data_IF_297256807274
#
_entry.id   IF_297256807274
#
_cell.length_a   1.000
_cell.length_b   1.000
_cell.length_c   1.000
_cell.angle_alpha   90.00
_cell.angle_beta   90.00
_cell.angle_gamma   90.00
#
_symmetry.space_group_name_H-M   'P 1'
#
loop_
_entity.id
_entity.type
_entity.pdbx_description
1 polymer ?
#
# COMPACT_ATOMS: atom_id res chain seq x y z
N UNK A 1 35.32 -24.41 -16.12
CA UNK A 1 34.33 -22.92 -15.42
C UNK A 1 32.83 -22.75 -15.06
N UNK A 2 31.95 -23.55 -17.10
CA UNK A 2 30.60 -23.45 -16.85
C UNK A 2 30.26 -24.34 -15.59
N UNK A 3 30.88 -25.38 -15.29
CA UNK A 3 30.51 -25.90 -14.10
C UNK A 3 30.58 -25.60 -12.40
N UNK A 4 31.33 -24.73 -12.12
CA UNK A 4 31.45 -24.14 -11.18
C UNK A 4 30.63 -23.05 -11.44
N UNK A 5 30.30 -22.32 -12.05
CA UNK A 5 29.26 -21.29 -12.05
C UNK A 5 28.02 -21.62 -11.74
N UNK A 6 27.44 -23.09 -12.66
CA UNK A 6 26.09 -23.43 -11.92
C UNK A 6 25.65 -24.22 -10.84
N UNK A 7 26.97 -24.66 -10.03
CA UNK A 7 27.04 -25.24 -9.22
C UNK A 7 26.91 -24.00 -7.92
N UNK A 8 27.97 -22.58 -8.24
CA UNK A 8 27.40 -21.60 -7.39
C UNK A 8 26.13 -21.07 -7.43
N UNK A 9 25.43 -20.90 -8.96
CA UNK A 9 23.91 -20.54 -8.89
C UNK A 9 22.87 -21.28 -8.01
N UNK A 10 22.96 -22.76 -8.66
CA UNK A 10 22.37 -23.47 -7.48
C UNK A 10 22.57 -23.44 -5.85
N UNK A 11 23.59 -23.46 -5.73
CA UNK A 11 24.17 -22.85 -3.68
C UNK A 11 23.20 -21.32 -3.62
N UNK A 12 23.50 -20.37 -4.17
CA UNK A 12 22.64 -19.13 -3.75
C UNK A 12 21.44 -19.60 -3.62
N UNK A 13 20.72 -19.81 -5.19
CA UNK A 13 18.83 -20.10 -5.28
C UNK A 13 18.61 -21.09 -3.94
N UNK A 14 18.88 -22.33 -3.43
CA UNK A 14 19.03 -22.92 -2.31
C UNK A 14 19.64 -21.85 -0.94
N UNK A 15 20.09 -21.47 -1.11
CA UNK A 15 20.44 -20.53 0.04
C UNK A 15 19.19 -19.17 -0.05
N UNK A 16 19.02 -18.70 -0.58
CA UNK A 16 17.41 -17.96 -0.41
C UNK A 16 16.29 -18.95 -0.08
N UNK A 17 15.89 -20.02 -0.55
CA UNK A 17 15.00 -20.23 0.08
C UNK A 17 14.90 -21.19 1.68
N UNK A 18 16.14 -21.89 1.93
CA UNK A 18 16.26 -21.92 3.13
C UNK A 18 15.83 -20.51 4.11
N UNK A 19 16.85 -19.33 3.48
CA UNK A 19 16.29 -18.37 4.67
C UNK A 19 15.37 -17.90 4.30
N UNK A 20 14.30 -18.10 3.65
CA UNK A 20 12.91 -17.31 3.58
C UNK A 20 12.10 -18.87 4.02
N UNK A 21 12.14 -19.87 3.98
CA UNK A 21 11.68 -20.53 5.04
C UNK A 21 12.00 -20.21 6.43
N UNK A 22 13.05 -20.10 6.69
CA UNK A 22 13.44 -20.26 8.39
C UNK A 22 13.03 -18.87 8.67
N UNK A 23 12.82 -17.66 7.80
CA UNK A 23 11.88 -16.41 8.45
C UNK A 23 10.31 -16.71 8.90
N UNK A 24 9.50 -17.51 7.76
CA UNK A 24 8.60 -17.65 7.71
C UNK A 24 8.24 -18.48 9.11
N UNK A 25 8.87 -20.09 9.31
CA UNK A 25 8.88 -20.97 10.51
C UNK A 25 9.54 -20.21 11.57
N UNK A 26 10.34 -19.06 11.46
CA UNK A 26 10.49 -18.33 13.10
C UNK A 26 8.87 -17.17 13.54
N UNK A 27 8.24 -16.87 12.43
CA UNK A 27 7.24 -15.87 12.44
C UNK A 27 6.09 -16.41 12.90
N UNK A 28 6.16 -18.26 12.22
CA UNK A 28 4.96 -19.24 13.13
C UNK A 28 5.15 -19.40 14.00
N UNK A 29 6.69 -19.71 14.60
CA UNK A 29 6.75 -20.16 15.97
C UNK A 29 6.72 -18.97 17.19
N UNK A 30 6.63 -17.90 16.75
CA UNK A 30 6.92 -16.95 17.70
C UNK A 30 5.57 -16.61 17.72
N UNK A 31 4.47 -16.99 17.27
CA UNK A 31 2.59 -16.37 16.82
C UNK A 31 2.55 -17.78 17.61
N UNK A 32 2.94 -19.30 17.63
CA UNK A 32 2.67 -20.71 18.14
C UNK A 32 2.87 -20.14 19.81
N UNK A 33 4.44 -19.98 20.05
CA UNK A 33 4.88 -19.86 21.34
C UNK A 33 3.95 -18.75 22.35
N UNK A 34 3.31 -17.27 21.37
CA UNK A 34 2.57 -16.34 21.75
C UNK A 34 0.77 -17.00 22.05
N UNK A 35 0.87 -17.75 21.41
CA UNK A 35 -0.66 -18.38 21.29
C UNK A 35 -0.73 -19.56 22.41
N UNK A 36 0.61 -20.08 22.77
CA UNK A 36 0.69 -21.09 23.95
C UNK A 36 0.63 -20.40 25.21
N UNK A 37 1.71 -19.81 25.52
CA UNK A 37 2.00 -19.33 26.38
C UNK A 37 0.78 -17.70 27.02
N UNK A 38 0.27 -16.66 25.88
CA UNK A 38 -1.35 -16.39 25.96
C UNK A 38 -1.63 -16.97 27.30
N UNK A 39 -2.12 -16.11 27.96
CA UNK A 39 -3.65 -16.85 29.20
C UNK A 39 -4.96 -16.56 28.09
N UNK A 40 -5.61 -17.44 28.00
CA UNK A 40 -6.98 -17.59 27.24
C UNK A 40 -8.36 -16.58 28.18
N UNK A 41 -8.37 -15.09 28.19
CA UNK A 41 -9.29 -14.48 28.68
C UNK A 41 -10.59 -14.45 28.11
N UNK A 42 -11.67 -14.95 28.35
CA UNK A 42 -12.97 -15.63 27.94
C UNK A 42 -13.75 -14.56 28.59
N UNK A 43 -13.32 -13.03 28.57
CA UNK A 43 -14.53 -11.66 28.90
C UNK A 43 -15.83 -11.80 28.14
N UNK A 44 -16.73 -11.58 28.75
CA UNK A 44 -18.23 -11.18 28.23
C UNK A 44 -18.08 -9.78 26.86
N UNK A 45 -17.08 -8.75 27.24
CA UNK A 45 -17.07 -8.18 25.76
C UNK A 45 -15.56 -8.16 25.11
N UNK A 46 -14.23 -9.59 25.36
CA UNK A 46 -13.30 -10.02 24.82
C UNK A 46 -13.68 -10.04 23.53
N UNK A 47 -14.90 -10.33 22.96
CA UNK A 47 -15.22 -10.31 21.27
C UNK A 47 -15.96 -9.39 20.55
N UNK A 48 -16.50 -8.36 21.68
CA UNK A 48 -16.87 -7.17 20.77
C UNK A 48 -16.05 -5.99 20.05
N UNK A 49 -16.07 -5.39 19.50
CA UNK A 49 -15.11 -4.51 18.76
C UNK A 49 -15.36 -3.03 19.76
N UNK A 50 -13.94 -2.25 19.82
CA UNK A 50 -14.22 -1.23 20.59
C UNK A 50 -14.63 -0.22 19.96
N UNK A 51 -15.69 0.86 20.23
CA UNK A 51 -16.49 1.88 20.50
C UNK A 51 -15.93 2.48 21.66
N UNK A 52 -14.80 3.28 21.96
CA UNK A 52 -15.08 3.75 23.37
C UNK A 52 -16.54 3.64 24.30
N UNK A 53 -17.08 2.88 24.11
CA UNK A 53 -18.00 1.95 25.77
C UNK A 53 -19.26 2.55 25.19
N UNK A 54 -19.68 2.54 23.91
CA UNK A 54 -20.87 2.32 22.72
C UNK A 54 -21.00 1.00 22.27
N UNK A 55 -22.47 0.22 22.09
CA UNK A 55 -22.47 -0.50 21.13
C UNK A 55 -22.56 -0.19 19.99
N UNK A 56 -21.39 -1.25 18.79
CA UNK A 56 -21.43 -0.94 17.73
C UNK A 56 -22.60 -1.23 17.14
N UNK A 57 -23.26 0.14 16.37
CA UNK A 57 -24.29 -0.17 15.53
C UNK A 57 -23.87 0.57 14.01
N UNK A 58 -24.72 -0.02 13.22
CA UNK A 58 -24.38 0.39 11.97
C UNK A 58 -24.11 -0.94 11.02
N UNK A 59 -23.80 -0.28 9.79
CA UNK A 59 -23.30 -1.61 8.75
C UNK A 59 -21.69 -0.50 8.69
N UNK A 60 -20.85 -1.38 9.10
CA UNK A 60 -19.25 -0.94 8.38
C UNK A 60 -19.01 -0.70 6.92
N UNK A 61 -19.93 -0.02 6.21
CA UNK A 61 -19.58 0.17 4.84
C UNK A 61 -19.70 1.85 4.92
N UNK A 62 -18.06 2.25 5.03
CA UNK A 62 -18.22 3.80 4.85
C UNK A 62 -17.49 3.93 3.53
N UNK A 63 -18.25 4.67 2.41
CA UNK A 63 -18.04 5.02 1.20
C UNK A 63 -16.90 5.73 1.28
N UNK A 64 -15.54 5.42 0.78
CA UNK A 64 -14.57 5.90 1.29
C UNK A 64 -14.31 7.02 -0.10
N UNK A 65 -13.51 7.74 -0.13
CA UNK A 65 -13.47 8.87 -1.63
C UNK A 65 -12.81 8.16 -2.20
N UNK A 66 -13.19 8.35 -3.69
CA UNK A 66 -12.53 8.38 -4.81
C UNK A 66 -11.09 8.56 -5.03
N UNK A 67 -10.58 9.52 -4.31
CA UNK A 67 -9.61 9.71 -4.17
C UNK A 67 -7.97 8.40 -3.94
N UNK A 68 -8.60 8.16 -3.00
CA UNK A 68 -7.60 6.18 -2.75
C UNK A 68 -7.42 5.61 -3.90
N UNK A 69 -8.62 5.48 -5.28
CA UNK A 69 -9.03 4.82 -5.56
C UNK A 69 -7.71 5.44 -7.15
N UNK A 70 -7.78 6.83 -7.15
CA UNK A 70 -7.38 7.60 -8.00
C UNK A 70 -5.52 6.90 -7.72
N UNK A 71 -5.06 7.41 -6.45
CA UNK A 71 -3.43 7.23 -6.37
C UNK A 71 -3.55 5.65 -6.49
N UNK A 72 -4.20 4.52 -6.10
CA UNK A 72 -3.88 3.26 -6.64
C UNK A 72 -3.63 3.03 -7.73
N UNK A 73 -4.48 3.49 -8.56
CA UNK A 73 -4.31 3.37 -10.06
C UNK A 73 -3.01 3.80 -10.95
N UNK A 74 -2.72 5.12 -10.40
CA UNK A 74 -1.67 5.85 -10.88
C UNK A 74 -0.43 5.19 -9.98
N UNK A 75 -0.30 4.66 -9.09
CA UNK A 75 1.02 3.77 -8.39
C UNK A 75 0.72 2.44 -9.16
N UNK A 76 -0.31 1.56 -9.56
CA UNK A 76 0.23 0.58 -10.57
C UNK A 76 0.88 1.12 -11.74
N UNK A 77 0.02 2.12 -12.09
CA UNK A 77 0.66 2.75 -13.94
C UNK A 77 2.33 2.78 -13.98
N UNK A 78 2.57 3.80 -12.04
CA UNK A 78 3.78 4.26 -11.88
C UNK A 78 5.27 3.12 -11.82
N UNK A 79 4.41 2.12 -11.38
CA UNK A 79 5.41 0.66 -10.98
C UNK A 79 5.32 -0.35 -12.31
N UNK A 80 4.44 -0.11 -13.50
CA UNK A 80 4.80 -0.81 -14.57
C UNK A 80 5.69 0.03 -15.70
N UNK A 81 5.34 1.27 -15.30
CA UNK A 81 6.33 2.30 -15.95
C UNK A 81 7.96 2.25 -15.49
N UNK A 82 7.79 1.73 -14.28
CA UNK A 82 9.20 1.81 -13.48
C UNK A 82 10.19 0.38 -13.95
N UNK A 83 9.53 -0.68 -14.39
CA UNK A 83 9.97 -2.03 -14.96
C UNK A 83 10.01 -1.97 -16.33
N UNK A 84 9.68 -0.65 -17.30
CA UNK A 84 10.01 -0.45 -18.63
C UNK A 84 11.79 0.29 -18.37
N UNK A 85 11.76 1.08 -17.55
CA UNK A 85 12.93 1.93 -17.09
C UNK A 85 13.92 1.03 -16.65
N UNK A 86 13.29 -0.03 -15.99
CA UNK A 86 14.41 -1.15 -15.19
C UNK A 86 15.09 -2.16 -16.45
N UNK A 87 14.08 -2.39 -17.37
CA UNK A 87 14.68 -3.27 -18.74
C UNK A 87 15.84 -2.06 -19.17
N UNK A 88 15.02 -1.37 -20.29
CA UNK A 88 16.23 -0.60 -20.37
C UNK A 88 17.22 -0.12 -19.94
N UNK A 89 17.15 0.52 -18.69
CA UNK A 89 19.03 0.77 -18.01
C UNK A 89 19.65 -0.99 -17.95
N UNK A 90 19.29 -1.90 -18.05
CA UNK A 90 20.24 -3.26 -18.59
C UNK A 90 20.53 -3.32 -19.77
N UNK A 91 19.85 -2.49 -20.73
CA UNK A 91 21.17 -2.29 -21.95
C UNK A 91 21.24 -1.18 -22.76
N UNK A 92 21.66 -0.04 -21.67
CA UNK A 92 21.92 1.27 -22.26
C UNK A 92 22.65 1.25 -22.99
N UNK A 93 24.19 0.70 -22.86
CA UNK A 93 25.41 0.65 -23.96
C UNK A 93 24.73 0.03 -24.83
N UNK A 94 24.18 -0.20 -25.04
CA UNK A 94 23.46 -1.51 -27.09
C UNK A 94 22.16 0.06 -27.42
N UNK A 95 21.39 0.63 -26.91
CA UNK A 95 20.32 1.20 -27.19
C UNK A 95 20.76 2.60 -27.50
N UNK A 96 22.15 2.86 -26.72
CA UNK A 96 23.04 4.70 -27.35
C UNK A 96 22.32 6.02 -26.97
N UNK A 97 22.05 6.80 -27.67
CA UNK A 97 21.49 7.86 -28.04
C UNK A 97 20.08 8.10 -28.17
N UNK A 98 19.70 7.00 -28.82
CA UNK A 98 18.00 6.97 -28.88
C UNK A 98 17.42 6.38 -28.15
N UNK A 99 17.67 5.08 -27.41
CA UNK A 99 17.05 4.72 -26.46
C UNK A 99 17.35 5.69 -24.91
N UNK A 100 18.27 6.63 -24.91
CA UNK A 100 18.36 7.50 -23.92
C UNK A 100 16.83 8.76 -24.23
N UNK A 101 16.88 9.16 -24.75
CA UNK A 101 15.84 10.09 -25.83
C UNK A 101 14.39 9.48 -25.22
N UNK A 102 14.21 8.31 -25.83
CA UNK A 102 13.18 7.29 -24.90
C UNK A 102 12.91 7.16 -24.30
N UNK A 103 13.77 7.09 -22.85
CA UNK A 103 13.71 7.39 -21.63
C UNK A 103 13.02 8.23 -21.13
N UNK A 104 14.04 9.40 -21.40
CA UNK A 104 13.65 10.79 -20.93
C UNK A 104 12.72 11.23 -21.66
N UNK A 105 11.26 10.93 -22.42
CA UNK A 105 10.62 11.11 -23.05
C UNK A 105 9.66 10.52 -22.37
N UNK A 106 9.83 9.36 -21.92
CA UNK A 106 8.93 8.11 -20.71
C UNK A 106 8.97 8.77 -19.53
N UNK A 107 10.04 9.07 -18.56
CA UNK A 107 9.87 9.71 -17.43
C UNK A 107 9.19 11.43 -17.55
N UNK A 108 9.13 12.26 -18.67
CA UNK A 108 8.44 13.23 -18.72
C UNK A 108 6.82 13.01 -18.76
N UNK A 109 6.51 12.04 -19.53
CA UNK A 109 5.18 11.68 -19.19
C UNK A 109 4.92 11.27 -18.46
N UNK A 110 5.45 10.43 -17.19
CA UNK A 110 5.32 10.20 -15.85
C UNK A 110 5.28 10.92 -14.68
N UNK A 111 5.87 12.58 -15.08
CA UNK A 111 6.07 13.56 -14.65
C UNK A 111 4.92 14.18 -14.78
N UNK A 112 4.25 14.33 -16.35
CA UNK A 112 3.20 15.64 -16.50
C UNK A 112 1.84 14.85 -15.63
N UNK A 113 1.73 13.11 -15.85
CA UNK A 113 0.61 12.08 -15.13
C UNK A 113 0.62 13.07 -13.84
N UNK A 114 2.03 12.65 -12.97
CA UNK A 114 2.11 13.41 -11.47
C UNK A 114 1.39 14.49 -11.19
N UNK A 115 2.04 15.48 -11.80
CA UNK A 115 1.48 16.59 -11.52
C UNK A 115 0.25 17.25 -11.93
N UNK A 116 -0.13 16.60 -13.35
CA UNK A 116 -1.84 16.36 -13.34
C UNK A 116 -2.57 15.89 -11.83
N UNK A 117 -2.39 15.30 -11.27
CA UNK A 117 -2.79 14.18 -9.83
C UNK A 117 -2.37 15.27 -8.78
N UNK A 118 -1.52 15.58 -8.76
CA UNK A 118 -1.43 17.00 -7.42
C UNK A 118 -1.93 18.04 -7.65
N UNK A 119 -2.03 18.44 -9.08
CA UNK A 119 -3.40 19.67 -9.41
C UNK A 119 -4.75 19.25 -9.29
N UNK A 120 -5.23 18.32 -9.17
CA UNK A 120 -6.99 17.56 -8.95
C UNK A 120 -6.78 17.52 -7.57
N UNK A 121 -5.60 18.01 -6.46
CA UNK A 121 -5.79 17.70 -4.58
C UNK A 121 -6.22 16.29 -4.82
N UNK A 122 -5.96 15.10 -5.75
CA UNK A 122 -6.16 13.66 -5.58
C UNK A 122 -5.15 13.62 -3.81
N UNK A 123 -4.27 14.29 -3.84
CA UNK A 123 -3.33 14.14 -3.00
C UNK A 123 -3.92 14.67 -1.78
N UNK A 124 -4.54 15.57 -1.90
CA UNK A 124 -5.17 16.39 -0.34
C UNK A 124 -6.24 15.75 0.54
N UNK A 125 -5.60 15.26 1.27
CA UNK A 125 -6.17 14.74 2.60
C UNK A 125 -7.03 15.75 3.46
N UNK A 126 -7.33 16.79 2.96
CA UNK A 126 -7.85 17.85 4.14
C UNK A 126 -8.95 17.84 3.95
N UNK A 127 -9.90 17.09 5.62
CA UNK A 127 -10.67 16.85 5.33
C UNK A 127 -12.03 18.06 4.90
N UNK A 128 -12.81 18.28 4.40
CA UNK A 128 -14.20 19.27 4.30
C UNK A 128 -14.39 19.26 5.72
N UNK A 129 -14.53 20.10 6.80
CA UNK A 129 -14.74 20.65 7.58
C UNK A 129 -15.91 20.97 7.04
N UNK A 130 -16.76 19.95 7.50
CA UNK A 130 -18.80 20.15 6.88
C UNK A 130 -19.01 21.03 8.28
N UNK A 131 -19.02 22.22 7.94
CA UNK A 131 -19.96 23.04 9.17
C UNK A 131 -21.14 22.74 9.39
N UNK A 132 -21.38 22.43 10.21
CA UNK A 132 -23.15 21.97 10.49
C UNK A 132 -23.52 23.12 10.87
N UNK A 133 -24.44 23.69 10.12
CA UNK A 133 -25.63 24.55 10.79
C UNK A 133 -26.47 24.32 11.45
N UNK A 134 -26.22 24.69 12.40
CA UNK A 134 -26.74 24.32 14.06
C UNK A 134 -27.93 25.25 13.88
N UNK A 135 -28.90 25.22 13.08
CA UNK A 135 -29.80 26.22 12.96
C UNK A 135 -30.66 25.99 14.34
N UNK A 136 -30.92 27.26 14.92
CA UNK A 136 -31.71 27.08 16.23
C UNK A 136 -33.21 26.80 15.97
N UNK A 137 -33.45 25.79 16.29
CA UNK A 137 -34.75 25.15 16.34
C UNK A 137 -35.29 25.63 17.80
N UNK A 138 -34.92 26.46 18.55
CA UNK A 138 -35.10 27.15 20.09
C UNK A 138 -35.87 27.67 19.85
N UNK A 139 -36.43 28.76 18.45
CA UNK A 139 -37.43 29.61 18.35
C UNK A 139 -38.85 29.15 18.00
N UNK A 140 -39.17 27.73 17.93
CA UNK A 140 -40.67 27.16 17.64
C UNK A 140 -41.33 26.51 18.73
N UNK A 141 -40.55 26.33 19.89
CA UNK A 141 -41.20 25.41 21.19
C UNK A 141 -41.58 26.38 22.69
N UNK A 142 -41.51 28.00 22.11
CA UNK A 142 -42.40 28.56 22.77
C UNK A 142 -42.74 29.94 22.01
N UNK A 143 -43.67 29.89 20.93
CA UNK A 143 -44.29 30.58 20.03
C UNK A 143 -45.86 30.45 20.17
#
# INVERSE_FOLDING_TARGET
MKMSKMIEIMFHEWIFFIFFITVVCLGIALLSISCLLGGKTHGRYTHTPFESGIISVGSARLCFSVKFYLIAIFFVIFDVEALYLYTWSTSIRENGWMGFSEATAFILILLVGLFYLVRIGALDWSPISRKIDIKNDTILHNA
#
